data_IF_481415259404
#
_entry.id   IF_481415259404
#
_cell.length_a   1.000
_cell.length_b   1.000
_cell.length_c   1.000
_cell.angle_alpha   90.00
_cell.angle_beta   90.00
_cell.angle_gamma   90.00
#
_symmetry.space_group_name_H-M   'P 1'
#
loop_
_entity.id
_entity.type
_entity.pdbx_description
1 polymer ?
#
# COMPACT_ATOMS: atom_id res chain seq x y z
N UNK A 1 33.58 -51.06 -59.27
CA UNK A 1 34.20 -49.82 -58.48
C UNK A 1 32.71 -48.94 -58.09
N UNK A 2 32.17 -49.19 -56.73
CA UNK A 2 31.05 -48.56 -55.97
C UNK A 2 31.27 -46.78 -55.18
N UNK A 3 31.39 -45.71 -55.87
CA UNK A 3 31.34 -44.44 -54.83
C UNK A 3 30.14 -44.30 -54.14
N UNK A 4 30.58 -44.43 -52.54
CA UNK A 4 29.36 -44.31 -51.82
C UNK A 4 29.70 -42.21 -51.79
N UNK A 5 29.09 -41.52 -52.09
CA UNK A 5 28.68 -40.28 -51.78
C UNK A 5 27.95 -40.06 -50.22
N UNK A 6 28.56 -39.59 -49.43
CA UNK A 6 28.35 -39.25 -48.19
C UNK A 6 27.90 -37.71 -48.08
N UNK A 7 26.86 -37.27 -48.23
CA UNK A 7 25.86 -36.17 -48.13
C UNK A 7 25.98 -35.31 -46.39
N UNK A 8 27.41 -34.32 -46.47
CA UNK A 8 27.29 -33.91 -44.81
C UNK A 8 26.61 -33.20 -44.50
N UNK A 9 25.41 -32.87 -43.69
CA UNK A 9 24.25 -32.51 -43.56
C UNK A 9 25.03 -31.31 -42.22
N UNK A 10 25.30 -30.24 -42.53
CA UNK A 10 24.99 -28.85 -41.70
C UNK A 10 24.15 -28.38 -41.35
N UNK A 11 23.81 -28.80 -40.25
CA UNK A 11 22.76 -27.89 -39.02
C UNK A 11 23.16 -26.66 -38.60
N UNK A 12 22.62 -25.52 -39.86
CA UNK A 12 22.81 -23.82 -38.67
C UNK A 12 22.07 -23.70 -37.46
N UNK A 13 22.67 -24.33 -36.02
CA UNK A 13 22.01 -24.15 -34.57
C UNK A 13 21.49 -22.23 -35.00
N UNK A 14 20.87 -21.59 -35.50
CA UNK A 14 20.50 -20.17 -34.76
C UNK A 14 20.39 -19.98 -33.08
N UNK A 15 21.13 -19.87 -32.93
CA UNK A 15 21.09 -19.14 -31.57
C UNK A 15 20.28 -18.25 -31.43
N UNK A 16 19.00 -18.05 -31.05
CA UNK A 16 18.10 -16.84 -30.61
C UNK A 16 18.91 -16.24 -29.27
N UNK A 17 19.96 -14.95 -29.06
CA UNK A 17 19.94 -14.83 -28.30
C UNK A 17 18.93 -13.80 -27.69
N UNK A 18 18.26 -13.71 -26.93
CA UNK A 18 17.11 -12.64 -26.59
C UNK A 18 17.93 -12.02 -25.35
N UNK A 19 18.29 -10.82 -25.73
CA UNK A 19 19.00 -9.62 -24.79
C UNK A 19 17.75 -9.39 -23.82
N UNK A 20 17.87 -10.04 -22.53
CA UNK A 20 16.98 -9.54 -21.03
C UNK A 20 17.75 -8.05 -21.49
N UNK A 21 16.19 -7.15 -21.75
CA UNK A 21 16.26 -6.01 -21.18
C UNK A 21 16.44 -5.47 -20.22
N UNK A 22 17.67 -5.52 -19.24
CA UNK A 22 17.80 -5.15 -18.10
C UNK A 22 17.49 -3.51 -17.84
N UNK A 23 15.83 -3.59 -17.23
CA UNK A 23 15.26 -2.30 -17.01
C UNK A 23 16.14 -1.38 -15.71
N UNK A 24 17.01 -0.72 -16.64
CA UNK A 24 17.54 0.43 -15.20
C UNK A 24 16.12 1.27 -14.69
N UNK A 25 16.68 0.79 -13.17
CA UNK A 25 15.58 1.63 -12.15
C UNK A 25 16.07 2.80 -11.93
N UNK A 26 15.57 4.07 -12.40
CA UNK A 26 16.39 4.93 -11.27
C UNK A 26 15.85 4.81 -9.91
N UNK A 27 17.18 5.64 -8.98
CA UNK A 27 17.41 5.78 -7.89
C UNK A 27 16.46 6.44 -7.05
N UNK A 28 15.21 5.78 -6.49
CA UNK A 28 14.36 6.35 -5.54
C UNK A 28 14.95 6.80 -4.66
N UNK A 29 14.09 8.64 -5.10
CA UNK A 29 14.52 9.43 -3.59
C UNK A 29 13.85 9.37 -2.08
N UNK A 30 13.02 7.91 -2.03
CA UNK A 30 12.55 7.62 -1.03
C UNK A 30 13.07 6.44 -0.34
N UNK A 31 12.84 6.52 0.64
CA UNK A 31 13.01 4.77 1.94
C UNK A 31 11.31 4.55 2.09
N UNK A 32 10.85 3.41 2.14
CA UNK A 32 9.66 2.88 3.01
C UNK A 32 10.64 1.99 4.02
N UNK A 33 9.90 2.64 5.20
CA UNK A 33 10.23 1.90 6.74
C UNK A 33 9.12 1.37 6.81
N UNK A 34 9.28 0.56 7.67
CA UNK A 34 8.01 -0.35 8.69
C UNK A 34 8.57 -1.29 9.88
N UNK A 35 7.47 -0.98 10.71
CA UNK A 35 7.53 -1.87 12.46
C UNK A 35 6.22 -2.21 12.52
N UNK A 36 6.62 -3.68 13.12
CA UNK A 36 5.95 -4.59 13.37
C UNK A 36 6.12 -5.64 11.95
N UNK A 37 4.99 -6.54 12.21
CA UNK A 37 4.67 -7.42 10.82
C UNK A 37 3.23 -8.14 11.25
N UNK A 38 2.75 -8.39 10.15
CA UNK A 38 1.29 -8.98 10.00
C UNK A 38 1.56 -10.50 11.14
N UNK A 39 2.64 -11.21 10.38
CA UNK A 39 2.74 -12.65 11.02
C UNK A 39 2.83 -12.63 12.36
N UNK A 40 3.44 -11.88 13.05
CA UNK A 40 3.82 -11.90 14.51
C UNK A 40 2.51 -11.88 15.14
N UNK A 41 1.25 -10.77 14.64
CA UNK A 41 0.12 -10.85 15.21
C UNK A 41 -0.95 -11.97 14.91
N UNK A 42 -1.25 -12.51 13.61
CA UNK A 42 -1.53 -13.48 13.59
C UNK A 42 -1.17 -14.62 13.77
N UNK A 43 0.03 -15.20 13.96
CA UNK A 43 0.48 -16.26 14.40
C UNK A 43 1.07 -16.46 16.32
N UNK A 44 1.40 -15.44 16.46
CA UNK A 44 1.72 -15.40 17.93
C UNK A 44 1.05 -14.87 18.99
N UNK A 45 -0.16 -14.20 18.44
CA UNK A 45 -0.51 -13.13 19.15
C UNK A 45 0.36 -11.54 19.73
N UNK A 46 1.31 -11.37 19.26
CA UNK A 46 1.89 -10.34 19.40
C UNK A 46 1.53 -8.57 18.67
N UNK A 47 0.58 -8.24 19.90
CA UNK A 47 -0.05 -6.99 19.40
C UNK A 47 0.79 -5.48 19.91
N UNK A 48 1.82 -5.65 20.80
CA UNK A 48 2.47 -4.80 22.05
C UNK A 48 3.14 -3.73 20.62
N UNK A 49 3.28 -2.81 21.21
CA UNK A 49 3.82 -1.41 20.59
C UNK A 49 5.07 -2.07 19.98
N UNK A 50 5.30 -1.61 18.49
CA UNK A 50 6.85 -1.53 18.15
C UNK A 50 7.86 -0.62 17.39
N UNK A 51 6.44 0.85 17.98
CA UNK A 51 7.37 2.16 17.62
C UNK A 51 6.20 3.00 18.29
N UNK A 52 6.78 3.64 18.76
CA UNK A 52 6.11 5.27 19.54
C UNK A 52 6.08 6.32 17.68
N UNK A 53 5.13 7.07 17.75
CA UNK A 53 5.14 7.84 16.39
C UNK A 53 5.78 9.16 17.00
N UNK A 54 6.35 9.21 17.85
CA UNK A 54 7.36 10.27 18.04
C UNK A 54 8.33 10.26 17.98
N UNK A 55 8.77 9.12 17.31
CA UNK A 55 9.90 8.46 16.18
C UNK A 55 9.86 9.23 15.35
N UNK A 56 9.07 9.67 14.52
CA UNK A 56 8.62 10.25 13.07
C UNK A 56 8.34 11.56 13.02
N UNK A 57 7.53 12.13 14.58
CA UNK A 57 6.84 13.52 14.00
C UNK A 57 8.03 14.64 13.54
N UNK A 58 8.82 14.68 13.75
CA UNK A 58 9.69 15.46 13.09
C UNK A 58 10.45 15.35 11.71
N UNK A 59 9.75 14.07 11.48
CA UNK A 59 9.80 13.84 9.78
C UNK A 59 8.95 14.69 8.76
N UNK A 60 9.42 15.49 8.08
CA UNK A 60 8.75 16.00 6.58
C UNK A 60 7.91 14.67 5.80
N UNK A 61 6.91 15.68 5.52
CA UNK A 61 6.46 14.93 4.06
C UNK A 61 6.03 13.26 4.60
N UNK A 62 5.91 12.97 5.58
CA UNK A 62 5.41 11.55 6.09
C UNK A 62 4.16 11.44 5.69
N UNK A 63 4.40 10.05 5.15
CA UNK A 63 2.67 9.64 4.49
C UNK A 63 2.72 7.98 5.12
N UNK A 64 2.01 8.00 6.38
CA UNK A 64 1.93 6.26 6.91
C UNK A 64 0.79 5.76 7.25
N UNK A 65 0.72 4.62 6.99
CA UNK A 65 -0.54 4.05 7.51
C UNK A 65 -0.35 2.80 8.54
N UNK A 66 -0.94 2.18 9.47
CA UNK A 66 -0.89 0.91 10.05
C UNK A 66 -2.08 0.91 11.10
N UNK A 67 -1.51 -0.04 12.34
CA UNK A 67 -2.73 -0.13 13.45
C UNK A 67 -1.69 0.58 14.59
N UNK A 68 -2.98 0.91 15.89
CA UNK A 68 -2.61 1.11 17.36
C UNK A 68 -1.70 0.21 17.72
N UNK A 69 -1.33 0.40 19.16
CA UNK A 69 -0.74 -0.47 19.76
C UNK A 69 -2.29 -1.29 20.60
N UNK A 70 -1.79 -2.73 21.02
CA UNK A 70 -3.02 -3.61 21.03
C UNK A 70 -4.13 -3.64 20.00
N UNK A 71 -3.94 -3.39 18.78
CA UNK A 71 -5.28 -3.20 17.71
C UNK A 71 -5.96 -2.58 17.69
N UNK A 72 -5.67 -1.52 18.67
CA UNK A 72 -7.01 -0.16 19.26
C UNK A 72 -7.21 0.48 18.45
N UNK A 73 -6.80 0.51 17.10
CA UNK A 73 -7.16 1.57 15.87
C UNK A 73 -6.42 1.37 14.71
N UNK A 74 -6.76 2.49 13.85
CA UNK A 74 -5.80 2.65 12.37
C UNK A 74 -5.40 3.96 12.45
N UNK A 75 -4.27 4.00 12.06
CA UNK A 75 -2.90 5.16 11.61
C UNK A 75 -3.23 5.21 10.56
N UNK A 76 -3.56 6.45 10.35
CA UNK A 76 -2.92 7.70 8.72
C UNK A 76 -2.39 8.66 9.12
N UNK A 77 -1.35 8.61 8.56
CA UNK A 77 -0.62 9.93 8.12
C UNK A 77 -0.69 10.74 6.99
N UNK A 78 -1.05 11.46 6.51
CA UNK A 78 -0.88 12.52 5.58
C UNK A 78 -0.17 14.00 5.36
N UNK A 79 0.91 13.62 5.16
CA UNK A 79 1.74 15.18 4.86
C UNK A 79 2.06 15.49 6.11
N UNK A 80 2.72 14.43 6.94
CA UNK A 80 3.04 14.90 8.44
C UNK A 80 1.77 14.92 9.54
N UNK A 81 0.49 15.05 9.15
CA UNK A 81 -0.92 15.28 9.61
C UNK A 81 -1.51 14.08 10.40
N UNK A 82 -0.97 13.38 11.10
CA UNK A 82 -1.49 12.16 11.89
C UNK A 82 -3.03 12.77 12.06
N UNK A 83 -3.51 11.53 11.90
CA UNK A 83 -5.57 11.37 11.65
C UNK A 83 -6.02 9.82 12.28
N UNK A 84 -5.84 9.77 13.54
CA UNK A 84 -5.59 8.13 14.10
C UNK A 84 -7.13 7.47 14.21
N UNK A 85 -7.46 6.73 14.07
CA UNK A 85 -9.12 6.54 14.28
C UNK A 85 -9.10 5.61 15.25
N UNK A 86 -10.08 5.25 16.03
CA UNK A 86 -10.40 4.36 17.43
C UNK A 86 -12.06 4.65 17.28
N UNK A 87 -12.55 3.03 18.16
CA UNK A 87 -13.77 3.14 18.48
C UNK A 87 -13.57 3.44 20.19
N UNK A 88 -14.51 3.96 20.36
CA UNK A 88 -15.16 4.17 21.85
C UNK A 88 -16.39 4.84 21.76
N UNK A 89 -17.56 3.73 22.62
CA UNK A 89 -18.45 3.77 23.05
C UNK A 89 -19.33 3.44 21.77
N UNK A 90 -18.96 2.65 20.80
CA UNK A 90 -18.92 2.03 19.25
C UNK A 90 -19.68 2.99 18.68
N UNK A 91 -18.63 4.28 18.42
CA UNK A 91 -18.21 5.37 17.91
C UNK A 91 -16.96 5.23 17.16
N UNK A 92 -16.72 5.92 16.26
CA UNK A 92 -15.67 6.34 15.37
C UNK A 92 -15.16 7.88 16.83
N UNK A 93 -13.82 7.52 17.10
CA UNK A 93 -13.04 8.93 17.84
C UNK A 93 -11.55 9.13 16.56
N UNK A 94 -11.15 10.27 16.85
CA UNK A 94 -10.11 10.76 15.94
C UNK A 94 -9.02 11.30 16.78
N UNK A 95 -7.93 11.25 16.57
CA UNK A 95 -6.95 11.59 17.30
C UNK A 95 -5.84 12.37 16.52
N UNK A 96 -5.63 13.12 16.40
CA UNK A 96 -4.46 13.82 15.56
C UNK A 96 -3.29 14.40 15.34
N UNK A 97 -2.51 13.48 16.81
CA UNK A 97 -1.52 14.02 17.11
C UNK A 97 -0.81 12.34 17.48
N UNK A 98 0.92 12.75 17.53
CA UNK A 98 1.79 11.64 17.28
C UNK A 98 1.98 10.96 18.83
N UNK A 99 1.28 11.60 19.69
CA UNK A 99 1.06 10.75 21.12
C UNK A 99 0.51 9.28 21.06
N UNK A 100 0.70 8.31 20.57
CA UNK A 100 -0.11 6.65 20.05
C UNK A 100 1.53 6.12 19.77
N UNK A 101 1.29 5.00 19.83
CA UNK A 101 2.03 3.99 19.82
C UNK A 101 1.36 2.54 18.52
N UNK A 102 1.92 2.05 17.69
CA UNK A 102 1.93 1.02 16.89
C UNK A 102 2.39 0.18 17.09
N UNK A 103 1.34 -1.11 16.92
CA UNK A 103 1.76 -2.72 16.66
C UNK A 103 2.36 -2.84 15.39
N UNK A 104 2.07 -2.43 14.25
CA UNK A 104 2.06 -1.88 12.85
C UNK A 104 2.43 -0.81 12.24
N UNK A 105 3.22 -0.82 11.51
CA UNK A 105 3.58 1.30 10.77
C UNK A 105 4.40 0.65 9.81
N UNK A 106 3.82 0.98 8.44
CA UNK A 106 4.66 1.34 7.40
C UNK A 106 4.45 2.79 6.80
N UNK A 107 5.97 3.41 6.34
CA UNK A 107 5.89 5.04 6.46
C UNK A 107 6.98 5.22 5.14
N UNK A 108 6.79 6.10 4.79
CA UNK A 108 7.67 6.82 4.17
C UNK A 108 7.65 8.59 3.59
N UNK A 109 8.79 9.05 3.87
CA UNK A 109 8.77 10.43 3.26
C UNK A 109 8.90 11.12 1.51
N UNK A 110 7.71 11.46 1.28
CA UNK A 110 7.61 11.68 -0.18
C UNK A 110 7.08 13.24 -0.36
N UNK A 111 8.41 13.70 -1.44
CA UNK A 111 8.17 15.38 -1.25
C UNK A 111 7.70 15.52 -2.82
N UNK A 112 7.37 14.81 -3.49
CA UNK A 112 6.58 15.20 -5.01
C UNK A 112 5.97 14.20 -5.30
N UNK A 113 4.68 14.38 -5.87
CA UNK A 113 4.23 12.73 -6.50
C UNK A 113 3.60 13.42 -7.81
N UNK A 114 3.22 12.66 -8.66
CA UNK A 114 2.81 12.48 -9.73
C UNK A 114 1.45 12.38 -9.84
N UNK A 115 0.71 13.14 -10.45
CA UNK A 115 -0.56 12.42 -10.69
C UNK A 115 -0.98 12.13 -12.33
N UNK A 116 -1.74 11.09 -12.13
CA UNK A 116 -1.79 9.92 -12.77
C UNK A 116 -3.59 9.88 -13.19
N UNK A 117 -4.33 10.38 -14.11
CA UNK A 117 -5.55 9.57 -14.28
C UNK A 117 -6.02 8.36 -14.43
N UNK A 118 -6.57 7.35 -13.56
CA UNK A 118 -7.21 6.69 -13.43
C UNK A 118 -8.22 6.12 -15.00
N UNK A 119 -7.93 5.28 -15.61
CA UNK A 119 -8.53 4.87 -16.94
C UNK A 119 -9.94 4.39 -16.13
N UNK A 120 -11.34 5.05 -17.21
CA UNK A 120 -12.50 4.07 -16.30
C UNK A 120 -12.69 3.00 -16.50
N UNK A 121 -11.81 1.98 -17.37
CA UNK A 121 -12.18 0.84 -17.45
C UNK A 121 -11.63 -0.04 -15.97
N UNK A 122 -10.47 0.56 -15.38
CA UNK A 122 -10.20 -0.10 -13.97
C UNK A 122 -11.56 0.26 -13.02
N UNK A 123 -11.75 -0.98 -12.39
CA UNK A 123 -12.99 -0.39 -11.86
C UNK A 123 -13.16 -1.78 -10.26
N UNK A 124 -12.06 -2.25 -10.25
CA UNK A 124 -12.52 -3.49 -9.16
C UNK A 124 -10.76 -3.37 -8.29
N UNK A 125 -10.88 -4.18 -6.97
CA UNK A 125 -9.86 -3.77 -6.15
C UNK A 125 -8.81 -4.77 -7.18
N UNK A 126 -8.81 -6.09 -7.78
CA UNK A 126 -7.86 -6.77 -8.36
C UNK A 126 -7.66 -5.77 -9.75
N UNK A 127 -8.00 -5.26 -10.40
CA UNK A 127 -8.09 -4.58 -11.28
C UNK A 127 -7.16 -3.36 -11.23
N UNK A 128 -7.72 -3.03 -9.68
CA UNK A 128 -6.42 -1.18 -9.57
C UNK A 128 -5.03 -1.84 -9.02
N UNK A 129 -4.85 -3.39 -8.87
CA UNK A 129 -3.83 -4.10 -8.02
C UNK A 129 -2.83 -3.86 -9.28
N UNK A 130 -3.22 -4.51 -9.79
CA UNK A 130 -2.89 -4.93 -11.81
C UNK A 130 -2.06 -3.45 -11.90
N UNK A 131 -3.55 -2.30 -12.27
CA UNK A 131 -2.91 -1.30 -12.69
C UNK A 131 -1.90 -0.13 -11.70
N UNK A 132 -1.95 -0.27 -10.82
CA UNK A 132 -0.70 -0.17 -9.67
C UNK A 132 1.11 -0.11 -9.91
N UNK A 133 0.75 -1.66 -10.27
CA UNK A 133 1.92 -2.51 -10.64
C UNK A 133 2.25 -1.97 -12.13
N UNK A 134 1.79 -2.17 -13.06
CA UNK A 134 1.57 -1.56 -14.80
C UNK A 134 2.26 0.20 -14.61
N UNK A 135 1.55 0.96 -13.72
CA UNK A 135 2.09 2.67 -13.75
C UNK A 135 3.33 2.50 -13.23
N UNK A 136 3.64 2.20 -11.95
CA UNK A 136 4.71 1.96 -11.36
C UNK A 136 6.63 1.33 -12.01
N UNK A 137 5.94 0.14 -13.05
CA UNK A 137 6.81 0.09 -14.07
C UNK A 137 6.99 1.11 -15.16
N UNK A 138 5.71 1.59 -15.33
CA UNK A 138 5.97 2.80 -16.66
C UNK A 138 6.67 3.54 -16.01
N UNK A 139 6.59 4.61 -14.87
CA UNK A 139 7.53 5.33 -14.24
C UNK A 139 8.70 5.07 -13.14
N UNK A 140 9.05 3.54 -14.25
CA UNK A 140 10.48 3.14 -13.53
C UNK A 140 10.52 2.99 -11.59
N UNK A 141 9.48 2.73 -11.29
CA UNK A 141 9.45 2.32 -9.76
C UNK A 141 9.56 0.85 -9.89
N UNK A 142 10.84 0.61 -9.55
CA UNK A 142 10.98 -1.20 -8.78
C UNK A 142 9.88 -1.86 -7.86
N UNK A 143 8.59 -2.93 -8.70
CA UNK A 143 7.60 -3.52 -8.02
C UNK A 143 8.18 -4.80 -6.58
N UNK A 144 9.42 -4.87 -6.74
CA UNK A 144 10.18 -5.50 -5.89
C UNK A 144 10.68 -4.97 -4.61
N UNK A 145 10.61 -3.30 -4.77
CA UNK A 145 10.83 -3.15 -3.31
C UNK A 145 9.50 -2.17 -3.36
N UNK A 146 9.12 -2.06 -2.22
CA UNK A 146 7.98 -1.32 -1.55
C UNK A 146 7.78 0.05 -2.12
N UNK A 147 6.90 0.41 -2.43
CA UNK A 147 6.69 2.14 -2.39
C UNK A 147 5.29 2.59 -1.81
N UNK A 148 5.09 3.82 -1.79
CA UNK A 148 4.00 4.50 -1.16
C UNK A 148 3.07 4.55 -2.54
N UNK A 149 1.43 5.20 -2.45
CA UNK A 149 0.77 5.75 -3.37
C UNK A 149 -0.33 6.08 -3.03
N UNK A 150 -0.80 7.13 -3.55
CA UNK A 150 -2.12 7.81 -3.29
C UNK A 150 -3.28 7.97 -4.09
N UNK A 151 -4.56 7.96 -3.63
CA UNK A 151 -5.63 7.71 -4.48
C UNK A 151 -6.46 9.51 -3.62
N UNK A 152 -7.54 10.02 -4.95
CA UNK A 152 -8.16 10.35 -4.77
C UNK A 152 -9.57 10.99 -5.72
N UNK A 153 -10.29 11.03 -5.16
CA UNK A 153 -11.87 10.93 -5.77
C UNK A 153 -13.16 10.37 -5.15
N UNK A 154 -14.16 10.12 -5.94
CA UNK A 154 -15.53 9.80 -5.29
C UNK A 154 -15.33 8.06 -5.64
N UNK A 155 -15.56 7.09 -5.44
CA UNK A 155 -15.54 5.85 -5.41
C UNK A 155 -16.32 5.43 -5.58
N UNK A 156 -17.23 4.35 -6.00
CA UNK A 156 -18.46 3.66 -6.04
C UNK A 156 -18.99 3.51 -4.72
N UNK A 157 -17.86 2.61 -4.32
CA UNK A 157 -18.00 1.93 -2.83
C UNK A 157 -16.97 2.04 -2.27
N UNK A 158 -16.64 2.01 -0.97
CA UNK A 158 -15.22 1.43 -0.37
C UNK A 158 -16.07 0.76 0.98
N UNK A 159 -15.80 -0.80 1.04
CA UNK A 159 -15.06 -1.19 1.88
C UNK A 159 -14.56 -0.83 2.92
N UNK A 160 -14.85 -1.05 4.38
CA UNK A 160 -13.87 -0.34 5.73
C UNK A 160 -13.77 -0.96 6.76
N UNK A 161 -12.73 -0.81 7.51
CA UNK A 161 -12.97 -0.75 9.11
C UNK A 161 -12.26 -0.64 10.15
N UNK A 162 -12.43 0.06 11.25
CA UNK A 162 -11.36 0.39 12.27
C UNK A 162 -11.32 -1.01 13.40
N UNK A 163 -10.46 -1.53 13.35
CA UNK A 163 -10.42 -2.82 14.58
C UNK A 163 -9.81 -1.98 15.99
N UNK A 164 -10.52 -2.76 16.84
CA UNK A 164 -11.02 -2.51 17.90
C UNK A 164 -11.01 -3.85 19.12
N UNK A 165 -9.47 -4.41 19.08
CA UNK A 165 -9.12 -5.76 19.04
C UNK A 165 -9.65 -6.35 20.70
N UNK A 166 -10.11 -7.25 21.09
CA UNK A 166 -10.18 -7.83 22.42
C UNK A 166 -8.80 -8.22 23.02
N UNK A 167 -8.05 -7.24 23.67
CA UNK A 167 -7.11 -7.98 24.38
C UNK A 167 -6.76 -9.51 24.89
N UNK A 168 -7.95 -9.94 25.06
CA UNK A 168 -7.99 -11.29 25.69
C UNK A 168 -8.12 -12.50 24.61
N UNK A 169 -8.77 -11.63 23.16
CA UNK A 169 -8.71 -13.27 22.55
C UNK A 169 -7.62 -12.90 22.03
N UNK A 170 -7.13 -14.70 21.97
CA UNK A 170 -5.71 -14.99 21.28
C UNK A 170 -5.71 -15.50 19.69
N UNK A 171 -6.89 -15.43 19.33
CA UNK A 171 -6.99 -16.24 17.92
C UNK A 171 -7.57 -15.10 16.62
N UNK A 172 -6.36 -15.02 16.47
CA UNK A 172 -6.34 -13.81 15.20
C UNK A 172 -7.26 -14.49 14.02
N UNK A 173 -7.89 -13.78 13.25
CA UNK A 173 -8.38 -13.95 11.68
C UNK A 173 -8.60 -12.66 11.31
N UNK A 174 -8.54 -12.64 9.88
CA UNK A 174 -8.67 -11.20 9.22
C UNK A 174 -10.42 -11.13 9.35
N UNK A 175 -11.32 -11.94 9.66
CA UNK A 175 -12.81 -11.53 10.24
C UNK A 175 -13.20 -11.08 11.22
N UNK A 176 -12.24 -11.71 12.09
CA UNK A 176 -12.38 -11.10 13.34
C UNK A 176 -11.33 -10.01 13.85
N UNK A 177 -10.17 -9.74 12.68
CA UNK A 177 -10.36 -7.94 13.16
C UNK A 177 -11.14 -7.32 12.44
N UNK A 178 -11.65 -7.43 11.39
CA UNK A 178 -12.91 -6.82 10.51
C UNK A 178 -13.97 -6.68 11.70
N UNK A 179 -14.28 -7.49 12.27
CA UNK A 179 -15.90 -7.47 13.38
C UNK A 179 -15.38 -7.16 14.24
N UNK A 180 -13.88 -7.15 14.90
CA UNK A 180 -13.83 -6.42 16.45
C UNK A 180 -14.06 -5.08 16.96
N UNK A 181 -14.17 -4.40 16.07
CA UNK A 181 -14.53 -2.69 15.86
C UNK A 181 -15.49 -2.48 15.01
N UNK A 182 -15.19 -1.26 14.63
CA UNK A 182 -16.32 -0.63 13.20
C UNK A 182 -16.34 -0.80 12.04
N UNK A 183 -16.69 -1.41 11.37
CA UNK A 183 -16.91 -1.55 10.13
C UNK A 183 -18.04 -1.24 9.12
N UNK A 184 -18.30 -1.22 7.31
CA UNK A 184 -18.98 -0.29 7.00
C UNK A 184 -19.04 -0.59 5.33
N UNK A 185 -19.79 0.58 4.63
CA UNK A 185 -19.37 0.59 3.85
C UNK A 185 -19.70 2.13 3.54
N UNK A 186 -19.37 2.80 2.69
CA UNK A 186 -19.20 4.25 2.15
C UNK A 186 -19.33 4.21 0.49
N UNK A 187 -20.38 5.33 0.24
CA UNK A 187 -20.79 4.91 -1.57
C UNK A 187 -20.45 6.13 -1.71
N UNK A 188 -20.27 6.70 -3.21
CA UNK A 188 -20.05 7.94 -4.07
C UNK A 188 -19.68 9.50 -3.09
N UNK A 189 -18.45 9.06 -1.49
CA UNK A 189 -18.06 10.21 -0.93
C UNK A 189 -16.58 10.75 -1.51
N UNK A 190 -16.26 11.90 -1.46
CA UNK A 190 -15.17 12.47 -1.64
C UNK A 190 -14.08 11.92 -0.81
N UNK A 191 -13.12 11.10 -1.19
CA UNK A 191 -11.61 10.35 -0.16
C UNK A 191 -10.00 10.97 -0.86
N UNK A 192 -9.49 10.39 0.25
CA UNK A 192 -7.87 10.51 -0.13
C UNK A 192 -7.96 8.71 0.51
N UNK A 193 -6.95 8.50 -0.34
CA UNK A 193 -6.33 6.90 -0.08
C UNK A 193 -5.18 6.85 0.27
N UNK A 194 -4.51 6.82 1.38
CA UNK A 194 -2.99 6.32 1.05
C UNK A 194 -2.62 4.56 1.15
N UNK A 195 -2.00 3.91 0.18
CA UNK A 195 -1.83 2.77 0.49
C UNK A 195 0.04 2.74 -0.04
N UNK A 196 0.31 1.37 0.60
CA UNK A 196 1.52 0.78 0.07
C UNK A 196 1.68 -0.41 -0.51
N UNK A 197 2.06 -0.44 -1.50
CA UNK A 197 2.47 -1.37 -2.78
C UNK A 197 3.55 -2.36 -2.43
N UNK A 198 4.04 -3.52 -2.34
CA UNK A 198 4.72 -4.83 -2.10
C UNK A 198 4.36 -5.79 -2.63
N UNK A 199 5.48 -6.46 -3.64
CA UNK A 199 5.27 -8.45 -4.07
C UNK A 199 5.92 -8.83 -3.18
N UNK A 200 7.02 -8.59 -2.34
CA UNK A 200 8.15 -8.91 -1.66
C UNK A 200 7.48 -9.05 0.12
N UNK A 201 6.43 -8.31 0.83
CA UNK A 201 6.42 -7.91 1.86
C UNK A 201 5.13 -8.53 2.48
N UNK A 202 4.64 -9.87 1.89
CA UNK A 202 3.23 -10.45 2.19
C UNK A 202 3.59 -11.09 3.82
N UNK A 203 2.39 -10.96 4.68
CA UNK A 203 2.28 -10.69 5.76
C UNK A 203 3.44 -10.22 7.00
N UNK A 204 4.14 -8.90 6.34
CA UNK A 204 4.63 -8.43 6.89
C UNK A 204 3.81 -7.04 7.12
N UNK A 205 3.38 -6.07 6.23
CA UNK A 205 2.75 -5.26 5.98
C UNK A 205 1.58 -5.32 5.25
N UNK A 206 1.26 -6.00 4.00
CA UNK A 206 0.42 -6.76 3.12
C UNK A 206 0.24 -7.58 3.55
N UNK A 207 -1.21 -8.03 3.46
CA UNK A 207 -1.81 -9.26 3.12
C UNK A 207 -1.63 -10.56 2.42
N UNK A 208 -1.63 -11.88 2.78
CA UNK A 208 -1.16 -12.56 2.17
C UNK A 208 -1.68 -13.43 0.69
N UNK A 209 -3.01 -12.59 0.26
CA UNK A 209 -3.38 -12.55 -1.08
C UNK A 209 -3.27 -11.55 -1.75
N UNK A 210 -2.84 -10.40 -1.10
CA UNK A 210 -2.77 -8.95 -2.06
C UNK A 210 -1.29 -8.12 -1.73
N UNK A 211 -0.68 -7.38 -2.70
CA UNK A 211 0.53 -6.36 -3.03
C UNK A 211 0.14 -5.56 -2.30
N UNK A 212 -0.74 -4.88 -1.82
CA UNK A 212 -1.18 -4.02 -1.91
C UNK A 212 -2.18 -3.61 0.07
N UNK A 213 -1.64 -2.32 1.15
CA UNK A 213 -2.39 -2.53 2.05
C UNK A 213 -2.71 -0.94 1.90
N UNK A 214 -4.53 -0.43 2.11
CA UNK A 214 -4.93 0.85 2.01
C UNK A 214 -5.05 1.41 3.32
N UNK A 215 -5.20 2.74 3.26
CA UNK A 215 -6.24 3.35 4.23
C UNK A 215 -7.15 4.35 3.61
N UNK A 216 -7.99 4.74 4.11
CA UNK A 216 -8.90 5.49 3.62
C UNK A 216 -8.97 6.86 4.47
N UNK A 217 -9.30 7.83 4.04
CA UNK A 217 -9.96 9.10 4.96
C UNK A 217 -10.88 9.94 4.36
N UNK A 218 -12.29 10.00 4.35
CA UNK A 218 -12.77 11.12 3.77
C UNK A 218 -12.76 12.44 4.10
N UNK A 219 -12.78 13.07 3.41
CA UNK A 219 -12.59 14.92 2.67
C UNK A 219 -13.24 15.71 3.89
N UNK A 220 -14.31 14.89 4.35
CA UNK A 220 -14.91 15.56 5.60
C UNK A 220 -14.43 15.37 6.94
N UNK A 221 -13.67 14.48 7.07
CA UNK A 221 -13.22 14.05 7.89
C UNK A 221 -14.14 13.19 9.18
N UNK A 222 -14.88 12.62 8.69
CA UNK A 222 -16.49 11.78 9.24
C UNK A 222 -15.77 10.34 9.03
N UNK A 223 -14.99 9.68 8.68
CA UNK A 223 -14.16 8.93 8.52
C UNK A 223 -13.00 8.38 7.96
N UNK A 224 -12.20 7.48 9.28
CA UNK A 224 -10.71 7.22 8.36
C UNK A 224 -10.80 5.63 9.10
N UNK A 225 -9.99 4.73 7.91
CA UNK A 225 -9.68 3.61 8.24
C UNK A 225 -9.08 2.65 7.46
N UNK A 226 -8.72 1.10 7.92
CA UNK A 226 -8.28 0.15 6.75
C UNK A 226 -9.62 -0.21 5.93
N UNK A 227 -8.46 -0.18 4.34
CA UNK A 227 -9.85 -0.34 3.24
C UNK A 227 -9.62 -1.53 3.00
N UNK A 228 -10.53 -2.38 2.72
CA UNK A 228 -10.77 -3.47 2.53
C UNK A 228 -11.23 -4.33 0.84
N UNK A 229 -12.17 -3.43 0.97
CA UNK A 229 -12.45 -3.65 -1.11
C UNK A 229 -12.82 -2.11 -1.33
N UNK A 230 -12.80 -2.28 -2.58
CA UNK A 230 -13.11 -0.54 -3.63
C UNK A 230 -13.63 -1.06 -4.93
N UNK A 231 -14.63 -0.25 -5.42
CA UNK A 231 -15.38 -0.11 -6.49
C UNK A 231 -14.73 1.05 -6.96
N UNK A 232 -14.01 1.64 -8.11
CA UNK A 232 -13.40 2.53 -8.14
C UNK A 232 -14.48 3.42 -9.05
N UNK A 233 -14.69 4.60 -8.75
CA UNK A 233 -15.41 5.82 -9.57
C UNK A 233 -14.76 6.35 -10.73
N UNK A 234 -15.59 7.41 -11.57
CA UNK A 234 -15.15 7.74 -12.52
C UNK A 234 -14.08 9.08 -12.04
N UNK A 235 -13.08 9.61 -12.85
CA UNK A 235 -12.20 10.34 -12.48
C UNK A 235 -11.92 10.81 -11.82
N UNK A 236 -11.49 9.48 -10.89
CA UNK A 236 -10.44 9.30 -9.78
C UNK A 236 -8.91 9.31 -9.89
N UNK A 237 -7.94 9.97 -9.39
CA UNK A 237 -6.66 10.14 -9.26
C UNK A 237 -5.78 9.53 -8.70
N UNK A 238 -4.43 8.87 -9.07
CA UNK A 238 -3.80 8.09 -8.82
C UNK A 238 -2.09 9.17 -8.79
N UNK A 239 -2.08 8.74 -7.60
CA UNK A 239 -0.23 9.46 -7.68
C UNK A 239 0.98 8.67 -6.98
N UNK A 240 1.94 8.78 -8.03
CA UNK A 240 2.91 7.78 -7.50
C UNK A 240 4.10 8.71 -6.90
N UNK A 241 4.61 8.17 -6.16
CA UNK A 241 6.49 9.67 -5.80
C UNK A 241 6.85 9.91 -7.18
N UNK A 242 7.23 11.13 -7.42
CA UNK A 242 7.79 11.86 -8.37
C UNK A 242 9.43 11.61 -8.03
N UNK A 243 9.89 10.95 -8.95
CA UNK A 243 11.37 10.75 -9.07
C UNK A 243 12.38 11.70 -9.93
N UNK A 244 11.39 12.44 -10.55
CA UNK A 244 12.14 13.79 -11.33
C UNK A 244 13.51 14.49 -10.58
N UNK A 245 14.37 14.63 -11.18
CA UNK A 245 14.95 15.50 -10.61
C UNK A 245 15.18 16.89 -10.42
N UNK A 246 14.80 17.14 -9.49
CA UNK A 246 14.50 18.75 -8.97
C UNK A 246 15.15 19.97 -9.62
N UNK A 247 14.87 19.98 -11.26
CA UNK A 247 15.22 21.22 -11.85
C UNK A 247 15.37 22.65 -10.67
N UNK A 248 16.92 22.65 -10.64
CA UNK A 248 17.09 23.97 -9.94
C UNK A 248 17.11 25.12 -11.41
N UNK A 249 15.74 25.77 -11.38
CA UNK A 249 15.71 26.89 -12.12
C UNK A 249 16.44 27.92 -11.79
N UNK A 250 18.27 27.89 -12.40
CA UNK A 250 18.92 28.94 -11.78
C UNK A 250 18.50 30.20 -12.57
#
# INVERSE_FOLDING_TARGET
MKYVFYSLLIFFIVACNSKKRSINYEEVNYKVEYKGALKNMMQKGDISAKVDLKEIENLENIYALGALENLKGEIQIFDSKPFNTMVTDSVLTFDNSFNKKATLLVFASINKWKSISIPTAVVSHEQLEKYIEQEAKKNQIDTDKPFPFLMEGSPKSIDWHVINWNTYDTVHSHDKHISSGLNGSIKNKPVKILGFYSSSHHAIFTHHTTNMHMHVKTLDNSLAGHLDEIILGKGMIFKLPDNSPTSYVN
#
